data_IF_210632126982
#
_entry.id   IF_210632126982
#
_cell.length_a   1.000
_cell.length_b   1.000
_cell.length_c   1.000
_cell.angle_alpha   90.00
_cell.angle_beta   90.00
_cell.angle_gamma   90.00
#
_symmetry.space_group_name_H-M   'P 1'
#
loop_
_entity.id
_entity.type
_entity.pdbx_description
1 polymer ?
#
# COMPACT_ATOMS: atom_id res chain seq x y z
N UNK A 1 -1.88 -4.56 -8.65
CA UNK A 1 -0.73 -5.78 -9.43
C UNK A 1 -0.43 -6.68 -8.12
N UNK A 2 -0.16 -7.44 -8.17
CA UNK A 2 0.19 -8.35 -6.95
C UNK A 2 1.79 -8.05 -6.51
N UNK A 3 2.24 -7.14 -5.05
CA UNK A 3 3.11 -7.05 -4.84
C UNK A 3 3.96 -8.18 -4.31
N UNK A 4 3.92 -9.58 -4.31
CA UNK A 4 4.61 -10.30 -4.18
C UNK A 4 5.16 -11.29 -5.72
N UNK A 5 5.07 -10.23 -6.47
CA UNK A 5 5.93 -10.59 -8.02
C UNK A 5 6.65 -9.83 -8.29
N UNK A 6 8.10 -9.73 -8.03
CA UNK A 6 9.21 -9.21 -8.66
C UNK A 6 9.60 -9.09 -10.34
N UNK A 7 8.91 -9.73 -10.83
CA UNK A 7 8.56 -10.08 -12.56
C UNK A 7 7.98 -8.63 -12.64
N UNK A 8 6.66 -8.80 -11.96
CA UNK A 8 5.28 -7.61 -12.38
C UNK A 8 6.09 -6.14 -11.82
N UNK A 9 6.72 -5.95 -10.83
CA UNK A 9 7.32 -4.75 -10.25
C UNK A 9 8.22 -4.18 -10.88
N UNK A 10 9.23 -5.09 -11.43
CA UNK A 10 9.88 -4.81 -12.48
C UNK A 10 9.40 -4.14 -13.67
N UNK A 11 8.66 -4.70 -14.38
CA UNK A 11 7.87 -4.35 -15.77
C UNK A 11 6.67 -3.46 -15.11
N UNK A 12 6.20 -3.25 -14.22
CA UNK A 12 5.61 -1.54 -13.93
C UNK A 12 6.37 -0.31 -14.31
N UNK A 13 7.96 -0.59 -14.13
CA UNK A 13 8.38 0.88 -14.19
C UNK A 13 8.55 1.17 -15.97
N UNK A 14 8.14 0.47 -16.82
CA UNK A 14 7.94 0.93 -18.36
C UNK A 14 6.38 0.55 -18.57
N UNK A 15 5.19 0.23 -18.05
CA UNK A 15 3.87 0.36 -18.45
C UNK A 15 3.27 1.69 -18.30
N UNK A 16 2.76 2.09 -19.46
CA UNK A 16 2.15 3.71 -19.71
C UNK A 16 0.75 3.74 -18.80
N UNK A 17 1.08 3.81 -17.51
CA UNK A 17 -0.23 3.99 -16.77
C UNK A 17 0.21 5.17 -15.81
N UNK A 18 -0.89 5.89 -15.68
CA UNK A 18 -0.48 6.75 -14.69
C UNK A 18 -0.97 6.98 -13.19
N UNK A 19 -1.08 5.35 -12.43
CA UNK A 19 -1.01 5.18 -11.13
C UNK A 19 -1.23 3.96 -10.90
N UNK A 20 -0.09 3.43 -10.17
CA UNK A 20 0.35 1.68 -10.16
C UNK A 20 -0.41 1.36 -8.68
N UNK A 21 -1.14 0.44 -8.07
CA UNK A 21 -1.86 -0.03 -7.37
C UNK A 21 -0.67 -1.29 -6.82
N UNK A 22 0.16 -1.27 -6.04
CA UNK A 22 0.52 -2.55 -5.18
C UNK A 22 -0.12 -3.03 -4.58
N UNK A 23 -0.53 -4.47 -4.84
CA UNK A 23 -1.13 -5.31 -4.22
C UNK A 23 -0.82 -5.65 -2.69
N UNK A 24 -1.45 -6.03 -1.33
CA UNK A 24 -1.21 -6.42 -0.46
C UNK A 24 -2.34 -7.58 -0.08
N UNK A 25 -3.87 -7.32 -0.46
CA UNK A 25 -4.58 -7.90 -0.14
C UNK A 25 -4.97 -9.49 -1.63
N UNK A 26 -6.17 -8.91 -1.28
CA UNK A 26 -6.16 -10.20 -2.64
C UNK A 26 -5.86 -11.04 -3.51
N UNK A 27 -4.57 -9.97 -3.98
CA UNK A 27 -3.78 -11.00 -4.68
C UNK A 27 -2.64 -11.49 -4.43
N UNK A 28 -2.32 -11.89 -2.95
CA UNK A 28 -1.48 -12.14 -2.11
C UNK A 28 -1.93 -13.16 -1.09
N UNK A 29 -1.36 -14.55 -1.35
CA UNK A 29 -1.66 -15.49 -0.65
C UNK A 29 -1.06 -15.16 1.07
N UNK A 30 -2.19 -15.67 2.32
CA UNK A 30 -1.87 -15.45 3.42
C UNK A 30 -0.25 -15.44 3.93
N UNK A 31 -0.14 -16.78 3.53
CA UNK A 31 1.82 -16.98 3.54
C UNK A 31 2.85 -16.36 3.30
N UNK A 32 2.12 -15.60 2.03
CA UNK A 32 3.22 -14.58 1.46
C UNK A 32 3.04 -12.96 1.87
N UNK A 33 2.35 -12.70 2.97
CA UNK A 33 1.82 -11.46 2.98
C UNK A 33 3.04 -10.64 3.76
N UNK A 34 3.83 -11.06 4.97
CA UNK A 34 4.83 -10.74 5.03
C UNK A 34 6.01 -10.04 4.39
N UNK A 35 6.80 -11.41 3.61
CA UNK A 35 7.03 -11.18 2.52
C UNK A 35 6.83 -9.98 1.34
N UNK A 36 5.53 -10.35 0.74
CA UNK A 36 4.86 -9.35 -0.35
C UNK A 36 4.87 -8.19 0.30
N UNK A 37 4.61 -7.40 1.68
CA UNK A 37 4.85 -6.14 2.28
C UNK A 37 6.24 -5.35 2.21
N UNK A 38 7.19 -6.55 2.64
CA UNK A 38 8.94 -5.72 2.51
C UNK A 38 9.08 -5.58 1.36
N UNK A 39 8.41 -6.78 -0.19
CA UNK A 39 9.04 -6.05 -1.64
C UNK A 39 8.49 -5.06 -1.83
N UNK A 40 7.22 -4.59 -1.51
CA UNK A 40 6.03 -3.31 -1.90
C UNK A 40 6.75 -2.23 -1.69
N UNK A 41 7.16 -2.60 0.08
CA UNK A 41 7.64 -1.08 0.84
C UNK A 41 8.80 -0.97 -0.14
N UNK A 42 9.69 -1.87 0.11
CA UNK A 42 10.81 -1.32 -0.53
C UNK A 42 11.24 -1.16 -2.37
N UNK A 43 9.75 -1.42 -3.03
CA UNK A 43 9.69 -1.02 -4.42
C UNK A 43 9.17 0.46 -4.81
N UNK A 44 8.79 1.08 -3.57
CA UNK A 44 8.13 2.46 -3.24
C UNK A 44 8.84 3.34 -2.51
N UNK A 45 9.39 2.76 -2.03
CA UNK A 45 10.98 3.37 -1.25
C UNK A 45 12.12 3.77 -2.26
N UNK A 46 12.33 2.51 -3.12
CA UNK A 46 13.52 2.50 -4.01
C UNK A 46 12.80 3.90 -4.87
N UNK A 47 12.28 3.82 -5.48
CA UNK A 47 11.66 4.92 -6.81
C UNK A 47 11.78 3.84 -8.20
N UNK A 48 12.35 4.77 -8.79
CA UNK A 48 11.90 4.40 -10.07
C UNK A 48 11.46 3.77 -11.54
N UNK A 49 10.04 4.31 -10.94
CA UNK A 49 8.51 4.34 -11.31
C UNK A 49 8.28 5.77 -12.20
N UNK A 50 9.27 6.76 -12.30
CA UNK A 50 9.32 7.96 -13.22
C UNK A 50 8.16 8.82 -12.37
N UNK A 51 6.99 9.45 -13.18
CA UNK A 51 6.29 10.16 -13.31
C UNK A 51 4.91 9.74 -12.68
N UNK A 52 4.67 7.95 -12.03
CA UNK A 52 3.52 7.59 -11.89
C UNK A 52 3.32 7.62 -10.25
N UNK A 53 1.87 8.01 -10.13
CA UNK A 53 1.44 7.93 -8.55
C UNK A 53 1.81 6.07 -8.11
N UNK A 54 2.23 6.16 -7.11
CA UNK A 54 2.40 4.90 -6.70
C UNK A 54 1.67 4.73 -5.00
N UNK A 55 0.97 3.47 -5.43
CA UNK A 55 -0.17 3.54 -4.12
C UNK A 55 -0.25 2.37 -3.91
N UNK A 56 -0.14 2.05 -2.48
CA UNK A 56 -0.08 0.62 -1.53
C UNK A 56 -1.83 0.20 -1.10
N UNK A 57 -2.25 -0.87 -1.77
CA UNK A 57 -3.28 -1.91 -1.24
C UNK A 57 -2.64 -2.18 -0.02
N UNK A 58 -3.57 -1.77 1.05
CA UNK A 58 -3.57 -3.08 2.20
C UNK A 58 -4.52 -3.62 2.54
N UNK A 59 -3.93 -4.95 3.48
CA UNK A 59 -5.05 -5.28 4.21
C UNK A 59 -6.31 -5.00 4.91
N UNK A 60 -7.23 -5.08 5.26
CA UNK A 60 -8.92 -4.92 5.50
C UNK A 60 -8.34 -4.60 7.10
N UNK A 61 -9.03 -3.72 7.90
CA UNK A 61 -9.09 -3.04 9.33
C UNK A 61 -9.55 -4.56 10.10
N UNK A 62 -10.32 -5.61 9.82
CA UNK A 62 -10.35 -6.84 10.43
C UNK A 62 -9.68 -7.86 10.22
N UNK A 63 -7.97 -7.42 9.55
CA UNK A 63 -7.13 -8.70 9.51
C UNK A 63 -6.25 -8.52 10.55
N UNK A 64 -4.98 -9.52 10.90
CA UNK A 64 -4.35 -9.66 11.20
C UNK A 64 -2.84 -8.62 10.78
N UNK A 65 -3.06 -8.47 9.13
CA UNK A 65 -1.85 -7.81 8.56
C UNK A 65 -1.82 -6.50 8.75
N UNK A 66 -3.30 -5.89 9.04
CA UNK A 66 -3.44 -4.56 8.95
C UNK A 66 -2.76 -3.68 9.56
N UNK A 67 -2.10 -3.50 10.78
CA UNK A 67 -1.92 -2.80 11.81
C UNK A 67 -0.27 -2.21 11.14
N UNK A 68 0.38 -3.96 10.99
CA UNK A 68 1.62 -4.17 10.24
C UNK A 68 1.86 -3.66 8.75
N UNK A 69 0.60 -3.79 7.75
CA UNK A 69 1.13 -3.25 6.84
C UNK A 69 0.77 -1.71 7.24
N UNK A 70 0.10 -1.18 7.47
CA UNK A 70 0.00 0.37 7.97
C UNK A 70 1.40 0.94 8.53
N UNK A 71 2.09 0.20 9.25
CA UNK A 71 3.12 0.53 9.52
C UNK A 71 4.45 0.62 8.57
N UNK A 72 4.41 -0.08 7.73
CA UNK A 72 5.42 -0.68 6.73
C UNK A 72 5.55 0.26 6.11
N UNK A 73 4.13 0.97 5.49
CA UNK A 73 3.60 1.56 4.65
C UNK A 73 3.52 3.30 4.75
N UNK A 74 3.09 3.66 6.09
CA UNK A 74 3.84 4.54 6.25
C UNK A 74 5.46 5.20 6.15
N UNK A 75 6.48 3.86 6.79
CA UNK A 75 7.65 4.33 5.96
C UNK A 75 7.60 4.29 4.77
N UNK A 76 7.28 3.47 4.03
CA UNK A 76 7.41 3.23 2.47
C UNK A 76 6.94 5.18 1.83
N UNK A 77 5.98 5.76 2.38
CA UNK A 77 5.61 6.72 1.52
C UNK A 77 5.22 6.63 0.23
N UNK A 78 3.91 6.28 0.11
CA UNK A 78 4.08 6.32 -1.20
C UNK A 78 2.81 7.46 -1.32
N UNK A 79 2.23 7.21 -2.81
CA UNK A 79 1.83 8.97 -2.46
C UNK A 79 0.16 8.38 -2.12
N UNK A 80 -0.28 7.56 -2.31
CA UNK A 80 -1.49 7.31 -1.43
C UNK A 80 -1.34 5.21 -0.72
N UNK A 81 -2.05 5.39 0.29
CA UNK A 81 -2.74 4.23 1.28
C UNK A 81 -4.17 3.64 0.69
N UNK A 82 -4.04 2.74 0.05
CA UNK A 82 -5.46 2.23 -0.46
C UNK A 82 -5.95 1.51 0.52
N UNK A 83 -7.50 1.20 1.11
CA UNK A 83 -7.58 0.49 2.24
C UNK A 83 -8.73 0.09 1.55
N UNK A 84 -9.35 -1.18 1.87
CA UNK A 84 -10.13 -1.98 1.38
C UNK A 84 -11.59 -1.66 2.51
N UNK A 85 -12.45 -2.31 2.06
CA UNK A 85 -13.43 -2.56 2.90
C UNK A 85 -14.37 -1.16 3.93
N UNK A 86 -13.62 0.20 3.45
CA UNK A 86 -14.46 1.49 4.22
C UNK A 86 -15.82 1.26 4.17
N UNK A 87 -16.65 0.99 5.71
CA UNK A 87 -17.88 1.19 5.57
C UNK A 87 -18.05 2.61 6.55
N UNK A 88 -17.28 2.75 7.25
CA UNK A 88 -17.75 4.16 7.54
C UNK A 88 -16.60 5.52 8.07
N UNK A 89 -17.22 7.02 8.15
CA UNK A 89 -16.17 7.75 8.34
C UNK A 89 -15.07 7.56 9.51
N UNK A 90 -15.49 7.09 10.55
CA UNK A 90 -14.90 6.29 11.69
C UNK A 90 -13.25 5.67 11.17
N UNK A 91 -13.86 4.92 10.07
CA UNK A 91 -12.69 3.75 9.33
C UNK A 91 -11.52 4.22 9.07
N UNK A 92 -12.15 5.83 8.57
CA UNK A 92 -10.78 6.34 7.57
C UNK A 92 -10.17 7.27 8.77
N UNK A 93 -10.90 8.05 9.61
CA UNK A 93 -10.59 8.62 10.64
C UNK A 93 -9.36 7.70 11.76
N UNK A 94 -9.55 6.11 11.87
CA UNK A 94 -8.73 5.11 12.34
C UNK A 94 -7.36 4.95 11.56
N UNK A 95 -7.74 4.92 10.43
CA UNK A 95 -6.53 4.52 9.39
C UNK A 95 -5.23 6.22 9.26
N UNK A 96 -6.46 7.35 9.16
CA UNK A 96 -5.69 8.44 9.14
C UNK A 96 -5.15 8.75 11.09
N UNK A 97 -5.04 8.26 11.84
CA UNK A 97 -4.84 8.45 13.27
C UNK A 97 -3.30 7.29 13.32
N UNK A 98 -4.04 6.09 12.71
CA UNK A 98 -2.89 5.14 12.57
C UNK A 98 -2.02 5.49 11.54
N UNK A 99 -1.90 5.83 10.43
CA UNK A 99 -0.81 6.76 9.53
C UNK A 99 0.43 7.90 10.11
N UNK A 100 -0.96 8.69 11.01
CA UNK A 100 0.19 9.73 11.46
C UNK A 100 1.10 9.34 12.60
N UNK A 101 0.50 8.73 13.70
CA UNK A 101 1.36 7.74 14.40
C UNK A 101 2.68 7.06 14.13
N UNK A 102 2.54 6.54 13.14
CA UNK A 102 3.54 5.97 12.11
C UNK A 102 3.97 6.85 11.88
N UNK A 103 4.05 7.61 11.58
CA UNK A 103 4.95 8.77 11.34
C UNK A 103 4.60 8.77 9.46
N UNK A 104 3.96 8.30 9.08
CA UNK A 104 3.64 8.79 7.41
C UNK A 104 4.32 10.03 7.15
N UNK A 105 4.35 10.32 5.68
CA UNK A 105 5.09 11.42 4.89
C UNK A 105 3.18 12.20 4.75
N UNK A 106 3.35 13.45 5.28
CA UNK A 106 2.27 14.38 4.68
C UNK A 106 1.52 14.22 2.98
N UNK A 107 2.72 13.99 2.13
CA UNK A 107 1.87 13.59 0.89
C UNK A 107 0.93 12.55 0.58
N UNK A 108 1.35 11.66 1.87
CA UNK A 108 0.77 10.01 1.51
C UNK A 108 -0.85 10.60 1.98
N UNK A 109 -1.40 9.93 0.85
CA UNK A 109 -3.45 10.76 0.89
C UNK A 109 -3.90 8.89 1.22
N UNK A 110 -5.22 9.14 1.44
CA UNK A 110 -6.00 7.91 1.84
C UNK A 110 -6.90 8.00 0.69
N UNK A 111 -6.90 6.82 0.05
CA UNK A 111 -8.09 6.56 -0.64
C UNK A 111 -8.71 4.97 -0.38
N UNK A 112 -10.18 5.48 0.07
CA UNK A 112 -11.44 4.65 0.50
C UNK A 112 -11.49 3.43 -0.27
N UNK A 113 -11.59 2.81 -0.53
CA UNK A 113 -12.59 1.89 -1.30
C UNK A 113 -13.67 1.68 -0.52
N UNK A 114 -15.11 1.64 -1.05
CA UNK A 114 -16.22 1.45 -0.23
C UNK A 114 -16.70 0.37 -1.09
#
# INVERSE_FOLDING_TARGET
MPGANERALEKAKGIPADSLILDLEDAVAPDAKADARQRVCAAVSSGGYGRRELTIRVNGLDTEWHADDLAAVAAAGPDAVVVPKINSADDVRAVEAALADAGAPAHTAIWAMV
#
